data_IF_236130535239
#
_entry.id   IF_236130535239
#
_cell.length_a   1.000
_cell.length_b   1.000
_cell.length_c   1.000
_cell.angle_alpha   90.00
_cell.angle_beta   90.00
_cell.angle_gamma   90.00
#
_symmetry.space_group_name_H-M   'P 1'
#
loop_
_entity.id
_entity.type
_entity.pdbx_description
1 polymer ?
#
# COMPACT_ATOMS: atom_id res chain seq x y z
N UNK A 1 -11.99 1.25 22.82
CA UNK A 1 -12.34 0.62 21.20
C UNK A 1 -12.50 1.02 20.34
N UNK A 2 -11.50 1.88 19.44
CA UNK A 2 -12.06 2.31 18.63
C UNK A 2 -13.22 1.38 17.68
N UNK A 3 -14.18 2.25 17.22
CA UNK A 3 -15.50 1.54 16.25
C UNK A 3 -14.48 1.57 15.31
N UNK A 4 -13.47 1.40 13.95
CA UNK A 4 -13.02 1.63 12.88
C UNK A 4 -13.98 0.96 11.89
N UNK A 5 -15.33 0.95 11.73
CA UNK A 5 -16.04 1.03 10.89
C UNK A 5 -16.39 2.04 9.73
N UNK A 6 -15.74 1.45 8.63
CA UNK A 6 -15.47 2.55 7.12
C UNK A 6 -16.99 3.64 7.52
N UNK A 7 -17.41 4.52 7.50
CA UNK A 7 -18.73 5.12 6.55
C UNK A 7 -18.32 5.09 5.35
N UNK A 8 -18.78 4.35 4.39
CA UNK A 8 -18.64 4.54 3.15
C UNK A 8 -19.30 5.34 1.88
N UNK A 9 -20.45 6.14 2.90
CA UNK A 9 -20.88 7.37 2.31
C UNK A 9 -19.80 8.89 2.31
N UNK A 10 -18.90 8.69 3.38
CA UNK A 10 -17.79 9.61 3.79
C UNK A 10 -16.86 10.22 1.78
N UNK A 11 -16.29 11.20 1.78
CA UNK A 11 -15.94 11.75 0.67
C UNK A 11 -13.87 10.83 0.64
N UNK A 12 -13.95 10.35 -0.43
CA UNK A 12 -12.71 9.55 -0.58
C UNK A 12 -11.54 10.64 0.65
N UNK A 13 -11.39 11.88 0.40
CA UNK A 13 -10.44 12.86 1.06
C UNK A 13 -10.68 12.70 2.76
N UNK A 14 -11.36 12.52 2.92
CA UNK A 14 -12.41 12.44 4.55
C UNK A 14 -12.16 11.00 5.85
N UNK A 15 -12.19 9.96 4.28
CA UNK A 15 -11.95 8.30 4.14
C UNK A 15 -10.58 8.36 4.66
N UNK A 16 -9.68 8.77 3.82
CA UNK A 16 -7.86 8.80 4.00
C UNK A 16 -7.28 9.72 4.95
N UNK A 17 -8.23 10.51 5.58
CA UNK A 17 -7.72 11.61 6.38
C UNK A 17 -7.75 10.59 7.53
N UNK A 18 -9.18 9.91 7.78
CA UNK A 18 -9.43 9.19 8.97
C UNK A 18 -8.51 8.20 8.78
N UNK A 19 -8.33 7.36 8.17
CA UNK A 19 -7.38 5.99 8.02
C UNK A 19 -5.98 6.43 8.48
N UNK A 20 -5.45 8.00 8.01
CA UNK A 20 -3.98 8.46 8.63
C UNK A 20 -4.03 8.57 10.12
N UNK A 21 -4.95 9.68 10.76
CA UNK A 21 -5.33 9.50 11.99
C UNK A 21 -5.44 8.15 12.60
N UNK A 22 -6.14 7.50 12.17
CA UNK A 22 -5.94 5.80 13.22
C UNK A 22 -5.13 5.29 13.10
N UNK A 23 -3.84 5.61 11.93
CA UNK A 23 -2.94 4.72 11.34
C UNK A 23 -1.57 5.43 12.58
N UNK A 24 -1.56 6.56 12.65
CA UNK A 24 -0.93 7.61 13.57
C UNK A 24 -1.10 7.18 15.00
N UNK A 25 -2.39 6.80 15.20
CA UNK A 25 -2.92 6.55 17.05
C UNK A 25 -2.45 5.28 17.20
N UNK A 26 -2.72 4.33 16.08
CA UNK A 26 -2.51 2.78 16.38
C UNK A 26 -0.60 2.23 16.40
N UNK A 27 -0.37 3.13 15.59
CA UNK A 27 1.23 2.90 15.90
C UNK A 27 2.61 3.73 16.52
N UNK A 28 1.74 4.52 17.24
CA UNK A 28 2.39 5.34 18.25
C UNK A 28 3.17 4.58 19.59
N UNK A 29 3.89 5.27 19.34
CA UNK A 29 4.70 4.36 20.86
C UNK A 29 5.46 2.55 20.54
N UNK A 30 5.45 2.38 19.02
CA UNK A 30 5.20 1.10 18.69
C UNK A 30 6.82 1.18 18.10
N UNK A 31 7.82 0.64 18.38
CA UNK A 31 9.09 0.10 18.12
C UNK A 31 9.22 -1.10 16.91
N UNK A 32 8.35 -1.96 16.99
CA UNK A 32 8.27 -3.10 16.06
C UNK A 32 7.43 -2.69 14.77
N UNK A 33 8.40 -2.89 13.87
CA UNK A 33 7.78 -2.24 12.26
C UNK A 33 6.76 -3.67 11.90
N UNK A 34 7.40 -4.93 12.33
CA UNK A 34 6.54 -6.05 11.72
C UNK A 34 4.69 -5.94 12.13
N UNK A 35 5.07 -5.67 12.93
CA UNK A 35 3.48 -5.73 14.42
C UNK A 35 3.04 -4.10 13.74
N UNK A 36 3.80 -3.30 13.54
CA UNK A 36 3.12 -1.87 12.90
C UNK A 36 2.80 -2.05 11.55
N UNK A 37 3.30 -2.87 10.20
CA UNK A 37 2.65 -3.19 9.08
C UNK A 37 1.76 -4.42 8.88
N UNK A 38 1.62 -5.20 9.96
CA UNK A 38 0.40 -6.21 10.31
C UNK A 38 -0.85 -5.20 9.93
N UNK A 39 -0.60 -4.37 11.52
CA UNK A 39 -1.95 -3.30 11.77
C UNK A 39 -2.32 -2.77 10.73
N UNK A 40 -1.10 -2.05 10.16
CA UNK A 40 -1.76 -1.04 9.13
C UNK A 40 -2.55 -1.70 7.92
N UNK A 41 -1.69 -2.91 7.32
CA UNK A 41 -2.48 -3.80 5.92
C UNK A 41 -3.86 -3.84 6.62
N UNK A 42 -4.31 -4.65 7.63
CA UNK A 42 -5.74 -4.69 8.21
C UNK A 42 -6.16 -3.05 8.59
N UNK A 43 -5.63 -2.17 8.36
CA UNK A 43 -6.44 -1.15 9.02
C UNK A 43 -6.63 -0.50 7.54
N UNK A 44 -5.97 -0.59 6.33
CA UNK A 44 -6.39 -0.36 4.99
C UNK A 44 -7.24 -1.36 4.46
N UNK A 45 -7.26 -2.24 4.67
CA UNK A 45 -8.31 -3.31 4.29
C UNK A 45 -9.90 -3.09 4.70
N UNK A 46 -9.79 -2.87 5.68
CA UNK A 46 -11.08 -1.96 6.67
C UNK A 46 -11.06 -0.81 6.13
N UNK A 47 -10.69 0.31 5.99
CA UNK A 47 -10.69 1.35 5.54
C UNK A 47 -11.24 1.64 3.85
N UNK A 48 -10.69 0.95 3.14
CA UNK A 48 -10.32 0.99 1.60
C UNK A 48 -11.51 -0.06 1.29
N UNK A 49 -12.99 0.54 0.47
CA UNK A 49 -13.56 -0.35 0.23
C UNK A 49 -12.86 -1.22 -1.56
N UNK A 50 -13.49 -1.89 -1.64
CA UNK A 50 -13.20 -2.80 -3.02
C UNK A 50 -11.90 -3.24 -3.33
N UNK A 51 -11.16 -3.62 -2.23
CA UNK A 51 -9.45 -4.46 -2.71
C UNK A 51 -9.55 -5.60 -2.33
N UNK A 52 -8.90 -6.27 -3.23
CA UNK A 52 -8.40 -7.72 -3.39
C UNK A 52 -7.24 -8.21 -2.76
N UNK A 53 -6.15 -7.26 -2.67
CA UNK A 53 -5.14 -6.96 -1.68
C UNK A 53 -4.70 -5.70 -1.41
N UNK A 54 -3.95 -5.68 -0.21
CA UNK A 54 -3.65 -4.62 0.56
C UNK A 54 -2.34 -4.97 1.76
N UNK A 55 -0.96 -4.42 1.54
CA UNK A 55 -0.46 -4.67 2.12
C UNK A 55 1.16 -4.25 1.76
N UNK A 56 2.27 -4.94 2.29
CA UNK A 56 3.59 -4.27 1.99
C UNK A 56 4.47 -5.31 1.54
N UNK A 57 5.37 -4.52 0.59
CA UNK A 57 7.29 -5.18 0.07
C UNK A 57 8.02 -4.25 0.67
N UNK A 58 9.11 -4.78 1.50
CA UNK A 58 9.95 -4.65 2.06
C UNK A 58 11.28 -4.28 1.35
N UNK A 59 12.12 -3.46 1.37
CA UNK A 59 13.63 -3.85 0.77
C UNK A 59 14.54 -4.34 1.47
N UNK A 60 14.95 -5.76 0.92
CA UNK A 60 15.94 -6.06 1.76
C UNK A 60 17.00 -6.74 0.77
N UNK A 61 17.97 -6.52 0.90
CA UNK A 61 19.24 -7.14 0.33
C UNK A 61 18.97 -6.62 -1.00
N UNK A 62 18.50 -5.47 -1.60
CA UNK A 62 18.37 -4.68 -2.15
C UNK A 62 17.48 -5.06 -3.59
N UNK A 63 16.46 -5.75 -2.74
CA UNK A 63 15.04 -6.59 -3.64
C UNK A 63 13.86 -6.17 -2.55
N UNK A 64 12.79 -6.28 -3.18
CA UNK A 64 11.62 -6.16 -3.00
C UNK A 64 11.20 -7.59 -1.99
N UNK A 65 10.69 -7.97 -1.00
CA UNK A 65 10.32 -8.54 -0.11
C UNK A 65 9.11 -8.59 0.75
N UNK A 66 8.20 -9.61 0.43
CA UNK A 66 6.87 -9.74 0.65
C UNK A 66 6.85 -9.34 2.16
N UNK A 67 5.81 -8.49 2.71
CA UNK A 67 5.44 -7.48 4.40
C UNK A 67 4.57 -8.20 4.56
N UNK A 68 3.84 -7.89 5.64
CA UNK A 68 2.67 -8.04 5.84
C UNK A 68 1.76 -7.35 4.96
N UNK A 69 0.20 -8.42 5.10
CA UNK A 69 -0.78 -8.15 3.92
C UNK A 69 -2.06 -8.81 4.17
N UNK A 70 -3.00 -8.19 3.93
CA UNK A 70 -4.66 -8.77 3.57
C UNK A 70 -4.64 -9.18 2.12
N UNK A 71 -5.03 -10.34 2.09
CA UNK A 71 -5.44 -10.81 0.31
C UNK A 71 -4.64 -12.59 0.41
N UNK A 72 -5.24 -12.81 -0.90
CA UNK A 72 -4.76 -13.89 -1.44
C UNK A 72 -2.87 -14.08 -1.27
N UNK A 73 -2.40 -15.30 -1.12
CA UNK A 73 -0.79 -15.15 -1.23
C UNK A 73 -0.36 -14.58 -2.69
N UNK A 74 0.59 -14.16 -2.53
CA UNK A 74 1.16 -13.23 -3.55
C UNK A 74 2.69 -13.62 -3.64
N UNK A 75 3.31 -12.96 -4.56
CA UNK A 75 4.65 -12.76 -5.46
C UNK A 75 5.55 -12.91 -3.81
N UNK A 76 6.60 -13.62 -3.50
CA UNK A 76 7.45 -13.56 -2.19
C UNK A 76 8.83 -12.59 -2.38
N UNK A 77 9.14 -12.44 -3.88
CA UNK A 77 10.00 -11.72 -3.86
C UNK A 77 10.12 -11.02 -5.08
N UNK A 78 10.68 -9.47 -5.32
CA UNK A 78 9.82 -8.83 -6.87
C UNK A 78 11.68 -7.74 -6.89
N UNK A 79 12.09 -8.03 -8.22
CA UNK A 79 13.41 -7.36 -7.99
C UNK A 79 13.13 -5.57 -8.14
N UNK A 80 14.20 -5.15 -8.07
CA UNK A 80 13.68 -3.51 -8.43
C UNK A 80 13.73 -2.89 -9.95
N UNK A 81 12.96 -2.25 -10.08
CA UNK A 81 12.36 -2.23 -11.91
C UNK A 81 11.41 -3.18 -12.50
N UNK A 82 11.22 -4.21 -11.90
CA UNK A 82 10.24 -5.41 -12.23
C UNK A 82 8.84 -5.32 -11.73
N UNK A 83 7.86 -5.46 -12.69
CA UNK A 83 6.45 -5.12 -12.49
C UNK A 83 5.91 -3.61 -11.62
N UNK A 84 4.90 -3.30 -11.28
CA UNK A 84 4.39 -2.34 -10.72
C UNK A 84 4.97 -1.89 -9.32
N UNK A 85 5.46 -2.83 -8.36
CA UNK A 85 6.28 -2.64 -7.12
C UNK A 85 7.30 -2.72 -7.56
N UNK A 86 8.74 -3.20 -8.06
CA UNK A 86 9.86 -2.65 -8.36
C UNK A 86 9.71 -1.35 -8.93
N UNK A 87 8.63 -1.16 -10.03
CA UNK A 87 9.27 0.32 -10.38
C UNK A 87 8.69 1.41 -9.52
N UNK A 88 7.85 0.95 -8.60
CA UNK A 88 7.78 2.33 -7.14
C UNK A 88 9.34 2.54 -6.52
N UNK A 89 9.31 1.28 -6.18
CA UNK A 89 10.61 1.12 -5.33
C UNK A 89 12.04 1.60 -6.14
N UNK A 90 12.39 1.52 -7.86
CA UNK A 90 13.10 2.06 -8.30
C UNK A 90 13.41 3.93 -8.30
N UNK A 91 11.90 3.90 -8.72
CA UNK A 91 12.00 5.62 -9.13
C UNK A 91 11.80 6.41 -7.89
N UNK A 92 11.25 5.75 -6.78
CA UNK A 92 10.58 6.49 -5.82
C UNK A 92 9.51 7.52 -5.68
N UNK A 93 8.82 7.56 -7.44
CA UNK A 93 7.51 7.58 -7.31
C UNK A 93 6.30 6.85 -7.10
N UNK A 94 5.29 7.34 -7.13
CA UNK A 94 3.74 6.79 -6.78
C UNK A 94 3.55 5.78 -8.01
N UNK A 95 2.98 4.88 -7.95
CA UNK A 95 2.70 4.10 -9.63
C UNK A 95 0.75 3.86 -9.30
N UNK A 96 0.41 4.72 -10.43
CA UNK A 96 -1.27 4.66 -10.68
C UNK A 96 -1.82 3.98 -11.48
N UNK A 97 -2.25 2.53 -11.68
CA UNK A 97 -1.98 2.05 -12.58
C UNK A 97 -4.00 1.66 -12.96
N UNK A 98 -4.06 1.96 -13.78
CA UNK A 98 -6.01 1.84 -14.16
C UNK A 98 -5.94 0.46 -15.11
N UNK A 99 -4.74 -0.05 -15.19
CA UNK A 99 -5.13 -1.33 -15.85
C UNK A 99 -3.74 -2.09 -16.26
N UNK A 100 -3.67 -2.87 -14.96
CA UNK A 100 -2.61 -4.06 -14.63
C UNK A 100 -2.32 -4.54 -16.01
N UNK A 101 -2.96 -5.15 -16.65
CA UNK A 101 -2.76 -5.87 -18.13
C UNK A 101 -1.88 -5.04 -19.04
N UNK A 102 -2.21 -3.09 -18.97
CA UNK A 102 -1.68 -2.87 -19.97
C UNK A 102 -0.39 -1.99 -19.84
N UNK A 103 0.18 -2.60 -17.92
CA UNK A 103 1.65 -2.15 -17.76
C UNK A 103 2.39 -2.94 -18.41
N UNK A 104 3.55 -2.41 -18.58
CA UNK A 104 4.72 -3.17 -19.30
C UNK A 104 5.63 -3.79 -18.36
N UNK A 105 5.77 -5.17 -18.84
CA UNK A 105 6.68 -5.80 -17.33
C UNK A 105 5.73 -6.08 -16.46
N UNK A 106 4.30 -6.00 -16.60
CA UNK A 106 3.70 -6.80 -15.33
C UNK A 106 4.16 -8.19 -14.85
N UNK A 107 4.04 -8.37 -13.43
CA UNK A 107 4.11 -9.64 -13.16
C UNK A 107 2.83 -9.96 -12.43
N UNK A 108 2.00 -10.72 -12.80
CA UNK A 108 0.66 -10.76 -12.35
C UNK A 108 1.17 -11.89 -11.07
N UNK A 109 0.70 -11.47 -10.23
CA UNK A 109 0.72 -12.48 -8.77
C UNK A 109 -0.97 -12.90 -8.25
N UNK A 110 -2.01 -11.96 -8.35
CA UNK A 110 -2.97 -12.36 -8.33
C UNK A 110 -3.97 -12.47 -9.86
N UNK A 111 -4.54 -13.13 -10.07
CA UNK A 111 -5.35 -12.77 -11.72
C UNK A 111 -6.63 -11.91 -11.72
N UNK A 112 -7.30 -11.87 -10.26
CA UNK A 112 -8.11 -11.06 -9.84
C UNK A 112 -7.75 -9.73 -10.06
N UNK A 113 -6.61 -9.23 -10.02
CA UNK A 113 -6.24 -7.83 -10.21
C UNK A 113 -6.38 -7.39 -11.62
N UNK A 114 -6.71 -5.66 -11.76
CA UNK A 114 -7.30 -5.04 -12.50
C UNK A 114 -6.72 -4.11 -12.65
N UNK A 115 -6.61 -3.16 -11.00
CA UNK A 115 -6.08 -1.96 -11.24
C UNK A 115 -5.00 -2.10 -9.87
N UNK A 116 -3.96 -1.19 -10.02
CA UNK A 116 -3.11 -1.27 -8.84
C UNK A 116 -2.49 0.24 -8.65
N UNK A 117 -2.55 0.40 -6.98
CA UNK A 117 -1.74 1.20 -6.41
C UNK A 117 -0.22 1.18 -6.04
N UNK A 118 0.62 1.96 -6.33
CA UNK A 118 1.95 1.43 -5.03
C UNK A 118 2.50 2.62 -5.01
N UNK A 119 2.28 2.28 -3.63
CA UNK A 119 3.48 4.14 -3.33
C UNK A 119 4.58 3.63 -2.49
N UNK A 120 5.60 4.40 -2.63
CA UNK A 120 7.02 3.97 -2.07
C UNK A 120 6.84 4.64 -0.39
N UNK A 121 7.48 3.99 0.47
CA UNK A 121 7.73 4.35 1.69
C UNK A 121 9.07 5.11 1.94
N UNK A 122 9.36 6.18 2.06
CA UNK A 122 10.98 7.01 1.91
C UNK A 122 10.81 6.98 3.24
N UNK A 123 12.80 6.83 3.86
CA UNK A 123 12.76 6.99 5.26
C UNK A 123 14.48 7.34 4.37
N UNK A 124 14.96 8.46 5.17
CA UNK A 124 16.23 9.13 4.97
C UNK A 124 16.67 8.94 3.17
N UNK A 125 15.54 9.62 2.84
CA UNK A 125 15.93 10.09 0.77
C UNK A 125 16.03 8.35 0.68
N UNK A 126 15.94 7.21 0.95
CA UNK A 126 15.69 6.09 0.57
C UNK A 126 14.40 5.15 0.26
N UNK A 127 13.91 5.18 -0.18
CA UNK A 127 12.80 3.45 -0.31
C UNK A 127 13.23 2.73 0.61
N UNK A 128 12.55 2.48 1.81
CA UNK A 128 12.48 1.11 2.94
C UNK A 128 11.75 0.18 2.42
N UNK A 129 10.14 0.78 2.00
CA UNK A 129 9.28 -0.22 1.62
C UNK A 129 8.13 0.24 0.31
N UNK A 130 7.45 -0.42 -0.15
CA UNK A 130 6.02 -0.13 -0.72
C UNK A 130 4.94 -0.83 -0.37
N UNK A 131 4.28 0.52 -0.21
CA UNK A 131 2.28 -0.37 0.26
C UNK A 131 1.99 -0.05 -1.05
N UNK A 132 1.51 -1.69 -1.33
CA UNK A 132 0.47 -2.00 -2.34
C UNK A 132 -0.86 -2.50 -1.88
N UNK A 133 -1.67 -1.65 -3.25
CA UNK A 133 -2.88 -1.97 -3.11
C UNK A 133 -3.63 -2.05 -4.74
N UNK A 134 -4.30 -3.92 -4.62
CA UNK A 134 -4.66 -4.40 -5.60
C UNK A 134 -6.48 -3.89 -5.30
N UNK A 135 -6.69 -3.47 -6.96
CA UNK A 135 -8.38 -3.92 -6.70
C UNK A 135 -9.01 -5.33 -7.89
N UNK A 136 -10.04 -5.37 -7.73
CA UNK A 136 -10.24 -6.58 -8.63
C UNK A 136 -11.30 -5.41 -10.46
N UNK A 137 -11.18 -4.57 -9.98
CA UNK A 137 -11.93 -3.76 -11.08
C UNK A 137 -10.86 -2.52 -11.50
N UNK A 138 -11.48 -2.33 -12.92
CA UNK A 138 -10.08 -1.64 -13.94
C UNK A 138 -10.23 0.20 -12.66
N UNK A 139 -9.23 0.89 -13.01
CA UNK A 139 -9.23 2.22 -12.79
C UNK A 139 -9.95 2.39 -11.55
N UNK A 140 -9.73 1.66 -10.25
CA UNK A 140 -10.67 1.66 -9.14
C UNK A 140 -10.01 2.86 -8.26
N UNK A 141 -8.19 2.91 -8.03
CA UNK A 141 -7.91 3.99 -7.85
C UNK A 141 -7.75 5.36 -8.35
N UNK A 142 -8.26 6.74 -8.00
CA UNK A 142 -8.16 7.84 -8.43
C UNK A 142 -7.47 8.83 -7.50
N UNK A 143 -6.61 9.90 -8.39
CA UNK A 143 -5.33 10.87 -7.27
C UNK A 143 -5.89 10.75 -5.98
N UNK A 144 -7.03 11.37 -5.36
CA UNK A 144 -7.36 10.90 -3.88
C UNK A 144 -7.06 9.63 -3.50
N UNK A 145 -6.62 8.54 -4.09
CA UNK A 145 -6.38 7.59 -3.11
C UNK A 145 -4.84 7.60 -2.84
N UNK A 146 -4.08 7.90 -4.53
CA UNK A 146 -2.71 7.75 -4.20
C UNK A 146 -2.64 8.99 -3.38
N UNK A 147 -2.75 10.47 -3.32
CA UNK A 147 -2.91 11.84 -2.22
C UNK A 147 -2.28 10.87 -0.77
N UNK A 148 -4.05 10.07 -0.42
CA UNK A 148 -4.31 9.37 1.16
C UNK A 148 -2.92 8.66 1.11
N UNK A 149 -2.29 8.12 0.24
CA UNK A 149 -1.59 6.63 0.68
C UNK A 149 -0.24 7.43 1.05
N UNK A 150 0.05 8.18 0.09
CA UNK A 150 1.13 9.30 0.32
C UNK A 150 1.13 9.69 1.72
N UNK A 151 0.08 10.20 2.42
CA UNK A 151 -0.04 11.34 3.06
C UNK A 151 0.58 9.96 4.23
N UNK A 152 0.00 8.86 4.58
CA UNK A 152 0.46 7.90 4.75
C UNK A 152 1.55 6.93 5.23
N UNK A 153 2.08 7.03 4.01
CA UNK A 153 3.78 6.64 3.88
C UNK A 153 4.13 7.22 4.59
N UNK A 154 3.98 8.92 4.61
CA UNK A 154 5.25 9.54 5.25
C UNK A 154 4.82 9.98 6.40
N UNK A 155 2.83 9.68 7.29
CA UNK A 155 3.65 9.40 8.64
C UNK A 155 4.13 7.99 9.07
N UNK A 156 3.93 7.04 8.76
CA UNK A 156 4.67 6.15 9.15
C UNK A 156 6.14 5.53 8.97
N UNK A 157 6.64 6.24 8.01
CA UNK A 157 7.94 6.10 7.63
C UNK A 157 9.16 5.73 8.62
N UNK A 158 8.66 6.37 9.43
CA UNK A 158 10.01 6.55 10.77
C UNK A 158 9.38 5.35 11.93
N UNK A 159 7.98 4.14 11.52
CA UNK A 159 7.78 3.25 11.83
C UNK A 159 8.01 1.88 11.78
N UNK A 160 8.40 1.95 10.38
CA UNK A 160 8.30 0.89 9.71
C UNK A 160 9.51 0.06 9.45
#
# INVERSE_FOLDING_TARGET
>A
MFDFAPDETLPAEERYRQLVDAADALTAGEGDGVANMANLAALMWEFIPDLNWAGFYRVVDGELVLGPFVGRPACIRIPIGQGVCGAAASSGETQLVEDVHAFPGHIACDAASQSELVVPVVRDDTVVAVIDLDAPTKARFARADAEGIEELARRIAGRI
#
